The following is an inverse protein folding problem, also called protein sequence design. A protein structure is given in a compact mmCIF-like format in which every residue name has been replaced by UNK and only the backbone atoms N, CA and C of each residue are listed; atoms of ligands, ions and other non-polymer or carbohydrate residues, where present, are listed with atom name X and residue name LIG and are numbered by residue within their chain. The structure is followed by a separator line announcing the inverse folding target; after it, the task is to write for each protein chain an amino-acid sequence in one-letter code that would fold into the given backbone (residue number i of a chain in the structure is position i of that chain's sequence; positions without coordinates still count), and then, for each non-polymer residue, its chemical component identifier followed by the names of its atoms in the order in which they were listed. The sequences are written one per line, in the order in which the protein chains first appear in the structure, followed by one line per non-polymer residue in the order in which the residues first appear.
data_IF_595892365693
#
_entry.id   IF_595892365693
#
_cell.length_a   1.000
_cell.length_b   1.000
_cell.length_c   1.000
_cell.angle_alpha   90.00
_cell.angle_beta   90.00
_cell.angle_gamma   90.00
#
_symmetry.space_group_name_H-M   'P 1'
#
loop_
_entity.id
_entity.type
_entity.pdbx_description
1 polymer ?
#
# COMPACT_ATOMS: atom_id res chain seq x y z
N UNK A 1 20.82 13.69 -51.57
CA UNK A 1 19.87 13.66 -51.49
C UNK A 1 19.21 12.97 -50.25
N UNK A 2 18.85 13.07 -48.77
CA UNK A 2 18.75 12.34 -47.81
C UNK A 2 17.29 11.81 -47.64
N UNK A 3 16.99 10.56 -47.62
CA UNK A 3 15.65 9.98 -48.26
C UNK A 3 14.64 10.42 -46.80
N UNK A 4 13.83 11.29 -47.12
CA UNK A 4 12.72 11.99 -46.37
C UNK A 4 11.61 11.36 -45.86
N UNK A 5 11.35 9.62 -46.51
CA UNK A 5 10.52 8.83 -45.89
C UNK A 5 10.95 7.98 -44.80
N UNK A 6 12.37 7.83 -44.15
CA UNK A 6 12.85 7.23 -42.98
C UNK A 6 12.30 8.24 -42.16
N UNK A 7 12.16 9.51 -42.28
CA UNK A 7 11.93 10.43 -40.89
C UNK A 7 10.27 10.80 -40.81
N UNK A 8 9.70 10.09 -41.51
CA UNK A 8 8.30 10.26 -41.56
C UNK A 8 7.58 8.79 -41.04
N UNK A 9 8.62 7.63 -40.65
CA UNK A 9 8.21 6.29 -40.11
C UNK A 9 8.51 6.42 -38.43
N UNK A 10 8.90 7.61 -37.78
CA UNK A 10 9.28 7.68 -36.41
C UNK A 10 7.48 7.97 -35.23
N UNK A 11 6.43 8.42 -36.14
CA UNK A 11 5.48 9.23 -35.72
C UNK A 11 3.97 8.58 -35.81
N UNK A 12 4.13 6.99 -35.37
CA UNK A 12 2.92 6.66 -35.18
C UNK A 12 2.49 5.94 -33.65
N UNK A 13 3.53 6.17 -32.70
CA UNK A 13 2.99 5.99 -31.37
C UNK A 13 2.65 7.11 -31.12
N UNK A 14 1.37 6.91 -30.48
CA UNK A 14 0.07 8.12 -30.14
C UNK A 14 0.88 8.27 -28.61
N UNK A 15 1.52 9.48 -28.72
CA UNK A 15 1.81 9.86 -27.81
C UNK A 15 0.88 10.43 -26.56
N UNK A 16 0.40 8.99 -25.72
CA UNK A 16 -0.75 9.11 -24.41
C UNK A 16 -0.05 11.16 -23.80
N UNK A 17 -1.26 11.65 -23.46
CA UNK A 17 -1.51 12.73 -22.81
C UNK A 17 -0.82 12.62 -21.70
N UNK A 18 -0.38 13.97 -20.90
CA UNK A 18 0.36 13.37 -19.28
C UNK A 18 -0.51 13.04 -18.63
N UNK A 19 -2.30 13.77 -18.39
CA UNK A 19 -3.70 13.05 -18.06
C UNK A 19 -3.83 11.62 -18.10
N UNK A 20 -3.59 11.08 -19.66
CA UNK A 20 -3.62 9.75 -19.75
C UNK A 20 -2.70 8.85 -19.02
N UNK A 21 -1.01 9.06 -19.00
CA UNK A 21 -0.37 8.78 -18.69
C UNK A 21 -0.18 8.32 -17.38
N UNK A 22 -0.71 9.70 -16.67
CA UNK A 22 -1.27 9.52 -15.13
C UNK A 22 -2.50 8.41 -14.34
N UNK A 23 -3.26 8.66 -15.31
CA UNK A 23 -4.21 7.74 -14.88
C UNK A 23 -4.38 6.74 -15.04
N UNK A 24 -3.41 6.03 -16.40
CA UNK A 24 -2.78 4.24 -16.77
C UNK A 24 -1.85 4.57 -15.45
N UNK A 25 -0.82 4.98 -14.99
CA UNK A 25 -0.40 4.72 -14.03
C UNK A 25 -1.14 4.55 -12.53
N UNK A 26 -2.10 5.13 -11.97
CA UNK A 26 -3.25 5.12 -10.97
C UNK A 26 -3.90 4.09 -11.08
N UNK A 27 -4.60 3.85 -12.21
CA UNK A 27 -5.21 2.39 -12.51
C UNK A 27 -4.20 1.31 -12.61
N UNK A 28 -3.12 1.16 -12.83
CA UNK A 28 -2.33 -0.10 -12.40
C UNK A 28 -1.97 -0.15 -11.40
N UNK A 29 -1.43 0.94 -10.38
CA UNK A 29 -1.23 0.66 -8.69
C UNK A 29 -2.23 0.51 -8.32
N UNK A 30 -3.70 0.91 -8.92
CA UNK A 30 -4.59 0.12 -8.18
C UNK A 30 -5.08 -1.20 -8.38
N UNK A 31 -4.92 -1.27 -9.54
CA UNK A 31 -5.16 -2.90 -9.77
C UNK A 31 -4.20 -3.66 -8.97
N UNK A 32 -2.70 -3.21 -9.27
CA UNK A 32 -1.70 -4.26 -9.05
C UNK A 32 -1.83 -4.60 -6.87
N UNK A 33 -2.57 -3.48 -6.35
CA UNK A 33 -2.95 -3.48 -4.61
C UNK A 33 -3.62 -4.79 -4.81
N UNK A 34 -5.43 -4.56 -5.37
CA UNK A 34 -6.26 -5.36 -5.42
C UNK A 34 -5.75 -6.69 -5.97
N UNK A 35 -4.81 -7.06 -6.64
CA UNK A 35 -4.16 -8.00 -7.25
C UNK A 35 -3.72 -8.71 -5.57
N UNK A 36 -3.11 -8.21 -5.09
CA UNK A 36 -2.43 -8.59 -3.51
C UNK A 36 -3.38 -8.99 -2.40
N UNK A 37 -4.60 -7.99 -2.69
CA UNK A 37 -5.23 -8.48 -1.23
C UNK A 37 -6.13 -9.08 -1.50
N UNK A 38 -6.54 -9.12 -2.79
CA UNK A 38 -7.66 -10.63 -3.36
C UNK A 38 -6.66 -11.73 -3.58
N UNK A 39 -5.17 -12.54 -3.56
CA UNK A 39 -4.22 -12.71 -3.49
C UNK A 39 -4.58 -13.71 -1.71
N UNK A 40 -4.14 -12.44 -1.23
CA UNK A 40 -3.67 -12.86 0.23
C UNK A 40 -5.03 -12.76 0.78
N UNK A 41 -5.73 -12.23 0.59
CA UNK A 41 -7.16 -13.38 0.77
C UNK A 41 -8.01 -14.88 0.97
N UNK A 42 -7.68 -15.06 -0.34
CA UNK A 42 -8.01 -16.75 -1.30
C UNK A 42 -6.42 -17.33 0.06
N UNK A 43 -5.38 -17.21 0.87
CA UNK A 43 -4.60 -17.84 1.18
C UNK A 43 -5.16 -18.63 2.30
N UNK A 44 -5.19 -19.81 2.39
CA UNK A 44 -5.24 -20.66 3.46
C UNK A 44 -4.33 -20.64 4.50
N UNK A 45 -4.61 -20.55 5.78
CA UNK A 45 -3.93 -20.92 6.75
C UNK A 45 -2.81 -22.24 6.88
N UNK A 46 -3.05 -23.05 5.75
CA UNK A 46 -2.09 -24.33 5.55
C UNK A 46 -1.07 -24.07 4.49
N UNK A 47 -1.39 -22.92 3.62
CA UNK A 47 -0.22 -22.38 2.00
C UNK A 47 0.79 -22.06 3.19
N UNK A 48 0.82 -21.43 4.52
CA UNK A 48 1.97 -20.46 4.73
C UNK A 48 2.42 -21.57 6.16
N UNK A 49 2.39 -22.71 6.33
CA UNK A 49 2.61 -23.66 7.51
C UNK A 49 3.65 -23.82 7.67
N UNK A 50 4.04 -24.72 8.87
CA UNK A 50 5.26 -24.80 9.14
C UNK A 50 5.60 -26.43 8.74
N UNK A 51 6.51 -26.56 8.14
CA UNK A 51 7.31 -27.49 7.37
C UNK A 51 8.83 -27.61 7.68
N UNK A 52 9.51 -28.48 8.79
CA UNK A 52 10.53 -28.64 9.11
C UNK A 52 11.42 -29.29 8.26
N UNK A 53 10.60 -30.13 7.05
CA UNK A 53 11.49 -30.80 6.16
C UNK A 53 12.10 -29.85 5.12
N UNK A 54 11.41 -28.72 5.02
CA UNK A 54 11.91 -27.92 3.87
C UNK A 54 12.33 -26.71 4.22
N UNK A 55 12.71 -26.76 5.83
CA UNK A 55 13.75 -25.49 6.29
C UNK A 55 14.45 -25.10 5.66
N UNK A 56 15.21 -23.86 4.99
CA UNK A 56 16.43 -23.02 5.03
C UNK A 56 16.66 -23.70 3.45
N UNK A 57 15.33 -23.90 2.50
CA UNK A 57 15.47 -24.77 1.34
C UNK A 57 15.99 -23.28 0.17
N UNK A 58 16.95 -23.21 -0.24
CA UNK A 58 17.45 -21.97 -1.98
C UNK A 58 16.15 -22.16 -2.39
N UNK A 59 15.96 -20.64 -3.24
CA UNK A 59 15.26 -20.25 -4.51
C UNK A 59 14.91 -21.69 -5.25
N UNK A 60 13.91 -22.40 -5.78
CA UNK A 60 13.44 -23.30 -6.81
C UNK A 60 12.11 -23.01 -7.18
N UNK A 61 11.62 -24.18 -8.13
CA UNK A 61 10.28 -23.77 -8.78
C UNK A 61 9.07 -23.98 -7.87
N UNK A 62 9.97 -24.59 -7.07
CA UNK A 62 8.55 -24.89 -6.07
C UNK A 62 8.33 -23.83 -4.72
N UNK A 63 9.38 -22.79 -4.40
CA UNK A 63 9.93 -22.25 -3.41
C UNK A 63 10.22 -21.16 -4.28
N UNK A 64 9.69 -19.95 -4.96
CA UNK A 64 10.63 -19.17 -5.86
C UNK A 64 11.23 -17.85 -4.79
N UNK A 65 10.98 -18.06 -3.15
CA UNK A 65 12.05 -17.28 -2.78
C UNK A 65 12.18 -17.94 -1.88
N UNK A 66 12.48 -19.46 -1.73
CA UNK A 66 12.73 -20.39 -1.05
C UNK A 66 11.63 -20.14 0.24
N UNK A 67 12.60 -21.14 1.58
CA UNK A 67 11.77 -21.40 2.55
C UNK A 67 12.90 -20.43 3.78
N UNK A 68 11.94 -20.13 4.91
CA UNK A 68 12.43 -20.00 6.03
C UNK A 68 12.85 -21.30 6.71
N UNK A 69 13.44 -20.26 8.26
CA UNK A 69 14.40 -21.90 8.82
C UNK A 69 13.05 -22.61 9.65
N UNK A 70 11.62 -21.83 9.72
CA UNK A 70 10.31 -23.18 9.97
C UNK A 70 9.99 -23.52 8.92
N UNK A 71 10.62 -24.15 7.68
CA UNK A 71 10.20 -24.31 6.26
C UNK A 71 9.09 -23.79 5.06
N UNK A 72 8.55 -22.34 6.31
CA UNK A 72 7.52 -21.75 5.56
C UNK A 72 7.73 -21.18 4.13
N UNK A 73 7.39 -21.10 3.10
CA UNK A 73 7.14 -20.77 1.83
C UNK A 73 7.37 -18.65 1.97
N UNK A 74 8.33 -18.42 1.76
CA UNK A 74 8.79 -16.88 1.37
C UNK A 74 8.07 -15.96 0.87
N UNK A 75 7.78 -16.60 -0.54
CA UNK A 75 6.64 -15.78 -1.34
C UNK A 75 5.48 -15.68 -0.49
N UNK A 76 4.93 -16.98 -0.32
CA UNK A 76 3.57 -16.88 0.60
C UNK A 76 3.06 -15.87 1.13
N UNK A 77 4.04 -15.91 2.59
CA UNK A 77 4.45 -15.39 3.63
C UNK A 77 4.06 -13.81 3.57
N UNK A 78 5.31 -13.41 2.15
CA UNK A 78 4.87 -11.98 1.71
C UNK A 78 3.79 -11.54 1.45
N UNK A 79 3.16 -12.23 0.56
CA UNK A 79 1.86 -12.01 0.03
C UNK A 79 0.97 -11.95 1.02
N UNK A 80 1.02 -12.28 1.99
CA UNK A 80 -0.05 -12.95 2.98
C UNK A 80 0.00 -11.37 4.12
N UNK A 81 1.47 -11.10 4.14
CA UNK A 81 1.94 -9.93 5.08
C UNK A 81 1.70 -8.87 4.45
N UNK A 82 1.65 -8.84 3.23
CA UNK A 82 1.04 -7.18 2.23
C UNK A 82 -0.38 -6.86 2.47
N UNK A 83 -1.18 -8.15 2.07
CA UNK A 83 -2.60 -8.30 1.87
C UNK A 83 -2.91 -8.21 3.86
N UNK A 84 -2.48 -8.56 4.43
CA UNK A 84 -2.55 -8.33 6.08
C UNK A 84 -2.53 -6.47 6.25
N UNK A 85 -1.69 -6.10 5.24
CA UNK A 85 -0.98 -4.75 5.88
C UNK A 85 -1.71 -3.58 5.51
N UNK A 86 -2.51 -3.86 4.44
CA UNK A 86 -2.86 -3.09 3.26
C UNK A 86 -4.68 -3.42 4.09
N UNK A 87 -5.14 -4.34 4.16
CA UNK A 87 -6.24 -4.13 5.30
C UNK A 87 -6.21 -3.32 6.08
N UNK A 88 -5.65 -3.50 7.24
CA UNK A 88 -4.86 -2.72 8.38
C UNK A 88 -5.02 -1.09 7.93
N UNK A 89 -4.48 -0.99 7.15
CA UNK A 89 -4.56 0.40 6.81
C UNK A 89 -5.73 1.15 6.05
N UNK A 90 -6.32 0.48 5.62
CA UNK A 90 -7.71 0.34 5.06
C UNK A 90 -8.54 1.24 6.39
N UNK A 91 -8.49 0.08 7.05
CA UNK A 91 -9.26 -0.04 8.24
C UNK A 91 -8.73 1.20 8.99
N UNK A 92 -7.74 1.38 9.52
CA UNK A 92 -7.16 2.42 10.13
C UNK A 92 -7.74 3.60 9.38
N UNK A 93 -7.18 4.05 8.06
CA UNK A 93 -7.90 5.05 7.42
C UNK A 93 -8.87 5.91 7.21
N UNK A 94 -10.21 4.38 7.21
CA UNK A 94 -11.52 4.93 7.37
C UNK A 94 -11.71 5.35 8.46
N UNK A 95 -11.33 4.52 9.91
CA UNK A 95 -11.53 5.00 11.10
C UNK A 95 -11.24 6.26 11.40
N UNK A 96 -9.80 7.02 11.01
CA UNK A 96 -9.57 7.94 11.27
C UNK A 96 -10.42 9.12 10.64
N UNK A 97 -10.98 8.79 8.84
CA UNK A 97 -11.70 9.59 8.29
C UNK A 97 -13.23 9.96 9.01
N UNK A 98 -13.34 8.97 9.56
CA UNK A 98 -14.84 9.44 10.14
C UNK A 98 -14.23 10.05 11.73
N UNK A 99 -13.98 9.95 12.17
CA UNK A 99 -13.18 10.84 13.09
C UNK A 99 -12.71 12.12 13.06
N UNK A 100 -12.33 12.37 12.10
CA UNK A 100 -11.94 13.91 11.15
C UNK A 100 -12.95 14.67 10.90
N UNK A 101 -13.72 13.77 10.58
CA UNK A 101 -15.13 14.64 9.47
C UNK A 101 -16.17 14.45 10.95
N UNK A 102 -16.20 14.11 12.06
CA UNK A 102 -16.71 14.60 13.05
C UNK A 102 -16.55 15.89 13.75
N UNK A 103 -14.90 15.56 14.03
CA UNK A 103 -13.85 16.39 14.78
C UNK A 103 -14.13 17.66 13.87
N UNK A 104 -13.68 17.77 12.86
CA UNK A 104 -13.67 18.84 12.00
C UNK A 104 -15.35 19.87 11.89
N UNK A 105 -16.49 19.03 11.56
CA UNK A 105 -17.84 19.58 11.77
C UNK A 105 -17.89 20.04 13.00
N UNK A 106 -17.40 19.42 14.15
CA UNK A 106 -17.69 19.55 15.60
C UNK A 106 -17.04 21.38 15.58
N UNK A 107 -15.96 21.60 15.20
CA UNK A 107 -14.85 22.64 15.59
C UNK A 107 -15.30 23.53 14.49
N UNK A 108 -16.20 23.57 13.48
CA UNK A 108 -17.17 24.23 12.01
C UNK A 108 -18.32 24.93 13.21
N UNK A 109 -19.49 23.77 13.42
CA UNK A 109 -20.54 24.20 14.28
C UNK A 109 -20.49 25.34 15.65
N UNK A 110 -19.52 24.79 16.57
CA UNK A 110 -18.96 25.38 17.77
C UNK A 110 -18.03 26.37 18.41
N UNK A 111 -17.12 26.52 17.01
CA UNK A 111 -16.90 27.41 17.04
C UNK A 111 -15.24 27.70 17.96
N UNK A 112 -14.76 28.66 18.26
CA UNK A 112 -13.98 29.09 18.50
C UNK A 112 -13.23 28.13 19.98
N UNK A 113 -13.91 27.67 21.31
CA UNK A 113 -13.76 27.20 22.06
C UNK A 113 -13.25 25.93 21.87
N UNK A 114 -13.89 24.93 21.14
CA UNK A 114 -14.19 23.86 20.69
C UNK A 114 -13.03 23.75 20.12
N UNK A 115 -12.53 24.22 18.79
CA UNK A 115 -11.05 24.19 17.96
C UNK A 115 -9.95 24.35 19.29
N UNK A 116 -10.15 25.15 19.70
CA UNK A 116 -8.92 25.84 20.69
C UNK A 116 -8.49 24.24 21.17
N UNK A 117 -9.79 23.86 21.89
CA UNK A 117 -9.16 22.17 22.92
C UNK A 117 -8.94 21.56 22.03
N UNK A 118 -9.59 21.15 20.44
CA UNK A 118 -8.73 20.24 20.07
C UNK A 118 -6.98 20.62 19.42
N UNK A 119 -6.86 21.58 19.00
CA UNK A 119 -5.91 22.25 18.61
C UNK A 119 -4.88 22.05 19.74
N UNK A 120 -5.27 22.32 21.25
CA UNK A 120 -4.69 21.81 22.31
C UNK A 120 -4.07 20.76 22.46
N UNK A 121 -5.35 20.15 22.08
CA UNK A 121 -5.45 18.09 22.32
C UNK A 121 -4.06 17.55 21.56
N UNK A 122 -4.12 18.33 20.28
CA UNK A 122 -3.41 17.98 19.18
C UNK A 122 -1.70 18.01 19.51
N UNK A 123 -1.51 19.35 19.97
CA UNK A 123 -0.36 19.94 20.35
C UNK A 123 0.57 18.95 21.37
N UNK A 124 -0.43 18.51 22.28
CA UNK A 124 -0.17 17.75 23.49
C UNK A 124 0.65 16.18 23.11
N UNK A 125 -0.28 15.56 21.79
CA UNK A 125 -0.11 14.22 21.16
C UNK A 125 1.28 14.75 20.29
N UNK A 126 1.07 15.69 19.54
CA UNK A 126 2.24 15.53 18.49
C UNK A 126 4.15 16.17 19.83
N UNK A 127 3.62 16.72 21.16
CA UNK A 127 4.40 16.84 21.88
C UNK A 127 5.19 15.50 22.75
N UNK A 128 4.46 14.68 22.30
CA UNK A 128 4.69 13.58 23.44
C UNK A 128 6.01 12.89 22.66
N UNK A 129 6.50 12.50 21.30
CA UNK A 129 7.34 11.73 20.87
C UNK A 129 8.28 12.52 21.00
N UNK A 130 8.68 13.78 21.58
CA UNK A 130 9.94 14.55 21.65
C UNK A 130 10.45 14.29 23.01
N UNK A 131 9.49 14.09 23.40
CA UNK A 131 10.31 14.00 25.53
C UNK A 131 10.39 12.41 25.36
N UNK A 132 9.82 11.48 24.28
CA UNK A 132 10.32 9.98 24.44
C UNK A 132 11.51 9.60 23.80
N UNK A 133 12.18 10.32 23.04
CA UNK A 133 13.64 10.43 22.12
C UNK A 133 15.09 11.63 22.92
N UNK A 134 14.41 11.95 24.03
CA UNK A 134 15.53 12.76 24.98
C UNK A 134 15.41 11.53 26.11
#
# INVERSE_FOLDING_TARGET
MIDNTLLQKKSNYKELNLRQKTLLYIVVSVVFLLIILIWGGFMDKNSYGVDFAVRNNPPSLKHIFGTDWMGRDMLTRTIKGLSTSLIIGVVASLVSFVFAVIIGSACAIFGKKIDKFFLWLIDLFQGMPHLILL
#
